data_IF_767594692866
#
_entry.id   IF_767594692866
#
_cell.length_a   1.000
_cell.length_b   1.000
_cell.length_c   1.000
_cell.angle_alpha   90.00
_cell.angle_beta   90.00
_cell.angle_gamma   90.00
#
_symmetry.space_group_name_H-M   'P 1'
#
loop_
_entity.id
_entity.type
_entity.pdbx_description
1 polymer ?
#
# COMPACT_ATOMS: atom_id res chain seq x y z
N UNK A 1 11.05 -7.68 -26.92
CA UNK A 1 9.57 -7.16 -27.08
C UNK A 1 8.64 -7.63 -25.88
N UNK A 2 7.95 -7.03 -24.64
CA UNK A 2 7.72 -7.54 -23.77
C UNK A 2 5.98 -8.24 -24.04
N UNK A 3 5.72 -9.31 -24.20
CA UNK A 3 5.18 -10.44 -24.83
C UNK A 3 3.57 -10.56 -23.58
N UNK A 4 3.21 -9.90 -22.97
CA UNK A 4 2.23 -10.21 -21.71
C UNK A 4 1.29 -9.12 -22.11
N UNK A 5 1.29 -7.99 -22.25
CA UNK A 5 -0.01 -6.83 -22.34
C UNK A 5 -0.25 -6.42 -23.92
N UNK A 6 -1.33 -6.64 -24.22
CA UNK A 6 -2.41 -6.62 -25.43
C UNK A 6 -1.98 -4.43 -25.56
N UNK A 7 -2.76 -4.43 -27.00
CA UNK A 7 -1.86 -2.97 -27.28
C UNK A 7 -2.98 -2.33 -27.27
N UNK A 8 -4.12 -2.51 -26.73
CA UNK A 8 -4.95 -1.94 -26.23
C UNK A 8 -4.21 -1.25 -24.51
N UNK A 9 -4.53 -2.76 -23.87
CA UNK A 9 -3.80 -1.68 -22.27
C UNK A 9 -2.45 -1.20 -22.47
N UNK A 10 -1.16 -1.38 -22.93
CA UNK A 10 -0.52 -0.74 -23.11
C UNK A 10 -0.72 0.67 -23.50
N UNK A 11 -1.92 0.90 -24.30
CA UNK A 11 -1.38 2.36 -24.67
C UNK A 11 -2.29 3.05 -23.74
N UNK A 12 -3.23 2.41 -22.92
CA UNK A 12 -3.83 3.05 -21.64
C UNK A 12 -2.69 3.06 -20.61
N UNK A 13 -1.70 2.25 -20.24
CA UNK A 13 -0.48 1.88 -19.32
C UNK A 13 0.04 3.20 -19.67
N UNK A 14 0.49 3.60 -20.69
CA UNK A 14 1.65 4.90 -21.62
C UNK A 14 1.18 5.46 -21.17
N UNK A 15 -0.52 6.14 -21.41
CA UNK A 15 -1.29 7.38 -21.24
C UNK A 15 -1.32 7.66 -19.73
N UNK A 16 -1.11 6.69 -19.01
CA UNK A 16 -1.57 6.98 -17.28
C UNK A 16 -0.08 7.56 -17.02
N UNK A 17 0.82 6.27 -17.39
CA UNK A 17 2.40 6.69 -17.13
C UNK A 17 2.48 8.15 -17.34
N UNK A 18 2.66 8.20 -18.74
CA UNK A 18 2.84 10.42 -18.73
C UNK A 18 2.64 10.79 -18.43
N UNK A 19 1.43 10.70 -17.31
CA UNK A 19 0.91 11.61 -16.23
C UNK A 19 1.56 11.83 -14.68
N UNK A 20 2.82 11.11 -14.73
CA UNK A 20 3.39 11.49 -13.88
C UNK A 20 4.35 12.30 -14.13
N UNK A 21 4.27 13.72 -12.95
CA UNK A 21 4.93 15.12 -13.16
C UNK A 21 6.78 15.29 -12.70
N UNK A 22 7.01 14.42 -11.58
CA UNK A 22 7.97 13.99 -10.92
C UNK A 22 8.20 12.52 -11.34
N UNK A 23 9.74 11.83 -11.57
CA UNK A 23 10.23 10.72 -10.95
C UNK A 23 9.64 10.03 -9.86
N UNK A 24 9.28 8.88 -9.78
CA UNK A 24 9.07 7.55 -8.94
C UNK A 24 9.52 6.74 -8.60
N UNK A 25 10.01 6.23 -7.55
CA UNK A 25 11.07 5.22 -7.33
C UNK A 25 10.32 3.97 -6.06
N UNK A 26 10.38 2.82 -6.97
CA UNK A 26 9.34 1.08 -6.17
C UNK A 26 11.30 0.54 -5.84
N UNK A 27 11.11 0.25 -4.42
CA UNK A 27 11.82 -0.98 -4.24
C UNK A 27 11.46 -2.14 -3.83
N UNK A 28 11.46 -3.32 -4.64
CA UNK A 28 10.71 -4.61 -5.06
C UNK A 28 12.03 -5.41 -4.15
N UNK A 29 11.79 -5.94 -2.78
CA UNK A 29 12.60 -7.16 -1.90
C UNK A 29 11.59 -8.42 -2.87
N UNK A 30 12.91 -9.37 -3.06
CA UNK A 30 12.05 -10.39 -3.83
C UNK A 30 13.02 -11.42 -3.68
N UNK A 31 12.82 -12.71 -3.70
CA UNK A 31 13.52 -14.15 -3.24
C UNK A 31 13.20 -14.62 -4.79
N UNK A 32 13.57 -16.28 -5.08
CA UNK A 32 13.43 -17.00 -5.90
C UNK A 32 11.86 -17.97 -6.31
N UNK A 33 10.81 -17.48 -5.63
CA UNK A 33 9.23 -17.93 -5.56
C UNK A 33 8.67 -17.22 -6.28
N UNK A 34 7.88 -18.05 -7.24
CA UNK A 34 7.10 -17.43 -8.76
C UNK A 34 6.29 -16.34 -8.34
N UNK A 35 5.98 -15.68 -7.13
CA UNK A 35 5.13 -14.70 -6.64
C UNK A 35 6.59 -13.01 -7.14
N UNK A 36 7.94 -13.55 -6.76
CA UNK A 36 8.56 -12.59 -6.91
C UNK A 36 9.40 -12.52 -8.33
N UNK A 37 9.40 -13.30 -8.95
CA UNK A 37 9.72 -13.67 -10.39
C UNK A 37 8.40 -12.64 -11.42
N UNK A 38 7.30 -12.89 -10.78
CA UNK A 38 6.00 -12.07 -11.61
C UNK A 38 6.23 -10.55 -11.29
N UNK A 39 6.57 -10.04 -9.84
CA UNK A 39 6.57 -8.83 -9.66
C UNK A 39 8.03 -8.26 -10.14
N UNK A 40 8.57 -8.74 -10.16
CA UNK A 40 10.11 -8.41 -10.73
C UNK A 40 9.14 -8.53 -12.87
N UNK A 41 8.88 -9.02 -13.44
CA UNK A 41 8.59 -8.80 -14.53
C UNK A 41 7.52 -7.74 -14.84
N UNK A 42 6.41 -7.73 -13.97
CA UNK A 42 5.12 -6.63 -13.76
C UNK A 42 6.29 -4.89 -13.74
N UNK A 43 6.91 -5.26 -12.98
CA UNK A 43 7.71 -3.51 -12.59
C UNK A 43 8.39 -3.33 -13.96
N UNK A 44 9.48 -4.35 -14.40
CA UNK A 44 9.89 -4.41 -15.32
C UNK A 44 9.09 -3.29 -16.52
N UNK A 45 8.20 -4.25 -17.33
CA UNK A 45 7.50 -3.78 -17.99
C UNK A 45 6.65 -2.47 -17.94
N UNK A 46 6.10 -1.96 -16.40
CA UNK A 46 5.62 -1.10 -16.15
C UNK A 46 7.06 0.20 -16.33
N UNK A 47 8.25 0.16 -15.40
CA UNK A 47 9.13 1.01 -15.85
C UNK A 47 9.52 1.79 -17.16
N UNK A 48 9.79 0.30 -18.61
CA UNK A 48 10.01 0.34 -19.35
C UNK A 48 9.00 1.28 -20.30
N UNK A 49 7.73 0.95 -19.82
CA UNK A 49 6.81 2.02 -20.53
C UNK A 49 6.24 3.57 -19.93
N UNK A 50 6.88 3.73 -18.54
CA UNK A 50 7.08 5.08 -17.82
C UNK A 50 8.16 5.55 -17.97
N UNK A 51 9.16 5.33 -19.64
CA UNK A 51 9.86 5.77 -19.88
C UNK A 51 11.05 6.62 -19.15
N UNK A 52 11.88 6.81 -18.12
CA UNK A 52 12.40 6.94 -16.79
C UNK A 52 12.19 7.82 -16.14
N UNK A 53 9.94 7.45 -16.19
CA UNK A 53 9.28 8.43 -15.01
C UNK A 53 9.02 7.86 -13.58
N UNK A 54 9.49 6.42 -14.22
CA UNK A 54 9.10 5.04 -12.90
C UNK A 54 10.98 4.52 -12.68
N UNK A 55 11.61 4.69 -11.94
CA UNK A 55 12.62 4.27 -11.61
C UNK A 55 12.40 2.95 -10.35
N UNK A 56 12.83 1.76 -10.67
CA UNK A 56 12.71 0.38 -9.98
C UNK A 56 13.86 -0.02 -9.57
N UNK A 57 14.20 -0.86 -8.38
CA UNK A 57 15.28 -1.33 -8.01
C UNK A 57 14.63 -3.04 -7.59
N UNK A 58 15.40 -3.76 -8.18
CA UNK A 58 14.91 -5.11 -7.62
C UNK A 58 15.91 -5.42 -6.81
N UNK A 59 15.61 -6.11 -5.52
CA UNK A 59 16.55 -6.01 -4.72
C UNK A 59 16.51 -7.56 -3.91
N UNK A 60 17.30 -8.92 -4.31
CA UNK A 60 17.17 -10.03 -3.68
C UNK A 60 17.38 -10.37 -2.15
N UNK A 61 17.87 -11.88 -2.13
CA UNK A 61 17.89 -11.77 -0.72
C UNK A 61 19.15 -11.16 0.22
N UNK A 62 19.89 -10.78 0.97
CA UNK A 62 20.77 -10.03 1.47
C UNK A 62 21.47 -8.79 0.56
N UNK A 63 20.63 -8.40 -0.42
CA UNK A 63 20.48 -7.42 -1.15
C UNK A 63 21.20 -6.31 -0.65
N UNK A 64 20.38 -5.73 0.46
CA UNK A 64 20.52 -4.64 1.29
C UNK A 64 20.29 -4.53 2.78
N UNK A 65 20.81 -3.90 3.52
CA UNK A 65 21.21 -3.97 5.42
C UNK A 65 19.53 -3.44 5.75
N UNK A 66 18.09 -3.11 5.55
CA UNK A 66 17.20 -3.21 5.82
C UNK A 66 16.21 -3.50 5.57
N UNK A 67 16.42 -4.81 4.41
CA UNK A 67 15.86 -5.66 3.82
C UNK A 67 14.96 -6.64 5.04
N UNK A 68 15.47 -7.17 6.34
CA UNK A 68 14.82 -7.99 7.13
C UNK A 68 13.99 -6.87 8.25
N UNK A 69 14.22 -5.62 8.11
CA UNK A 69 13.60 -4.36 8.77
C UNK A 69 12.07 -4.73 7.94
N UNK A 70 12.32 -4.06 6.73
CA UNK A 70 11.53 -3.57 5.46
C UNK A 70 10.25 -4.41 5.23
N UNK A 71 10.25 -5.86 5.15
CA UNK A 71 9.42 -6.96 5.05
C UNK A 71 9.36 -7.77 6.20
N UNK A 72 9.71 -7.90 7.12
CA UNK A 72 9.72 -8.89 8.31
C UNK A 72 9.38 -10.32 7.66
N UNK A 73 10.21 -10.60 6.94
CA UNK A 73 10.77 -11.54 6.34
C UNK A 73 9.92 -12.53 5.04
N UNK A 74 9.22 -11.15 4.74
CA UNK A 74 8.02 -11.49 3.62
C UNK A 74 8.26 -11.17 2.23
N UNK A 75 8.01 -11.82 1.23
CA UNK A 75 8.71 -11.56 0.10
C UNK A 75 7.68 -12.63 -0.98
N UNK A 76 7.14 -11.71 -2.06
CA UNK A 76 7.71 -9.96 -2.34
C UNK A 76 7.12 -8.84 -1.74
N UNK A 77 7.55 -7.67 -1.68
CA UNK A 77 7.28 -6.78 -0.55
C UNK A 77 8.08 -5.29 -1.86
N UNK A 78 7.00 -4.44 -1.69
CA UNK A 78 7.02 -3.74 -2.22
C UNK A 78 6.80 -2.15 -1.47
N UNK A 79 7.92 -1.45 -1.76
CA UNK A 79 7.95 -0.06 -1.17
C UNK A 79 7.83 1.31 -2.15
N UNK A 80 7.21 1.80 -1.84
CA UNK A 80 7.27 3.40 -2.73
C UNK A 80 8.01 4.60 -2.37
N UNK A 81 8.92 5.17 -2.67
CA UNK A 81 9.56 6.07 -2.42
C UNK A 81 9.44 7.77 -2.69
N UNK A 82 9.11 8.33 -1.70
CA UNK A 82 9.12 9.81 -1.63
C UNK A 82 10.54 10.22 -2.55
N UNK A 83 10.11 11.90 -3.08
CA UNK A 83 11.05 12.78 -4.51
C UNK A 83 12.34 12.89 -3.52
N UNK A 84 12.32 12.56 -1.93
CA UNK A 84 13.62 12.53 -1.52
C UNK A 84 14.52 11.66 -1.17
N UNK A 85 13.63 10.44 -1.82
CA UNK A 85 14.40 9.07 -1.52
C UNK A 85 14.19 8.25 -0.25
N UNK A 86 13.15 8.93 0.77
CA UNK A 86 12.41 8.30 2.09
C UNK A 86 11.46 7.11 1.20
N UNK A 87 11.24 6.26 2.02
CA UNK A 87 10.08 5.12 1.91
C UNK A 87 8.90 5.67 2.52
N UNK A 88 7.73 5.80 1.75
CA UNK A 88 6.54 6.40 2.15
C UNK A 88 6.04 4.98 3.09
N UNK A 89 5.12 5.43 3.92
CA UNK A 89 4.77 4.20 4.51
C UNK A 89 3.46 3.34 3.96
N UNK A 90 4.18 3.01 2.83
CA UNK A 90 2.86 2.44 1.96
C UNK A 90 3.67 0.94 1.45
N UNK A 91 3.44 -0.39 1.81
CA UNK A 91 4.20 -1.57 1.94
C UNK A 91 2.96 -2.31 1.10
N UNK A 92 3.24 -2.81 -0.25
CA UNK A 92 2.85 -3.62 -0.85
C UNK A 92 3.08 -5.44 -0.80
N UNK A 93 2.13 -6.32 -0.43
CA UNK A 93 2.82 -7.91 0.37
C UNK A 93 2.18 -8.47 -1.26
N UNK A 94 3.00 -9.33 -1.75
CA UNK A 94 2.69 -9.91 -3.06
C UNK A 94 2.75 -9.35 -4.40
N UNK A 95 1.66 -10.06 -5.41
CA UNK A 95 1.88 -9.65 -6.88
C UNK A 95 0.75 -8.32 -6.48
N UNK A 96 1.08 -7.08 -7.60
CA UNK A 96 -0.21 -6.24 -7.13
C UNK A 96 -0.50 -6.84 -8.65
N UNK A 97 -1.41 -7.67 -8.63
CA UNK A 97 -1.93 -8.55 -10.03
C UNK A 97 -3.40 -8.20 -10.37
N UNK A 98 -4.16 -7.93 -11.32
CA UNK A 98 -5.28 -7.47 -11.84
C UNK A 98 -5.85 -6.23 -11.14
N UNK A 99 -6.96 -6.20 -10.41
CA UNK A 99 -7.41 -5.03 -10.15
C UNK A 99 -6.51 -4.17 -9.36
N UNK A 100 -5.41 -4.51 -8.85
CA UNK A 100 -4.76 -4.31 -7.64
C UNK A 100 -3.06 -3.30 -8.44
N UNK A 101 -2.91 -3.88 -9.75
CA UNK A 101 -2.08 -3.06 -10.67
C UNK A 101 -2.53 -2.07 -10.82
N UNK A 102 -4.38 -1.62 -11.07
CA UNK A 102 -4.71 -0.54 -11.41
C UNK A 102 -4.57 0.80 -9.81
N UNK A 103 -4.22 0.21 -9.01
CA UNK A 103 -4.21 0.58 -7.12
C UNK A 103 -2.93 1.37 -7.66
N UNK A 104 -2.00 0.03 -7.95
CA UNK A 104 -0.44 0.64 -7.39
C UNK A 104 -0.42 1.72 -8.89
N UNK A 105 -1.01 1.65 -10.23
CA UNK A 105 -0.61 2.94 -10.94
C UNK A 105 -1.13 4.12 -10.37
N UNK A 106 -2.23 3.58 -10.23
CA UNK A 106 -2.64 4.94 -9.14
C UNK A 106 -1.81 5.67 -7.98
N UNK A 107 -1.56 5.05 -7.16
CA UNK A 107 -0.31 5.12 -6.34
C UNK A 107 0.82 5.94 -6.41
N UNK A 108 1.77 5.75 -8.18
CA UNK A 108 2.38 6.11 -8.82
C UNK A 108 2.03 7.43 -9.17
N UNK A 109 0.88 7.60 -9.60
CA UNK A 109 0.76 9.02 -9.71
C UNK A 109 0.37 10.24 -8.77
N UNK A 110 -0.29 9.49 -8.20
CA UNK A 110 -0.42 10.44 -6.15
C UNK A 110 1.14 10.80 -6.03
N UNK A 111 1.66 9.96 -5.71
CA UNK A 111 2.87 10.21 -5.08
C UNK A 111 4.07 11.15 -6.14
N UNK A 112 3.48 11.21 -7.31
CA UNK A 112 4.12 11.71 -8.61
C UNK A 112 3.21 13.25 -8.46
N UNK A 113 2.54 13.17 -7.91
CA UNK A 113 1.67 14.51 -7.69
C UNK A 113 2.01 15.50 -6.71
N UNK A 114 2.23 14.53 -5.46
CA UNK A 114 2.27 15.37 -4.07
C UNK A 114 0.81 15.26 -3.63
N UNK A 115 -0.17 13.91 -3.93
CA UNK A 115 -1.15 14.07 -3.73
C UNK A 115 -2.03 12.87 -3.12
N UNK A 116 -3.21 13.08 -2.11
CA UNK A 116 -3.61 11.50 -1.50
C UNK A 116 -4.68 11.29 -1.45
N UNK A 117 -5.60 12.54 -2.64
CA UNK A 117 -6.88 12.40 -2.78
C UNK A 117 -8.47 11.79 -2.12
N UNK A 118 -7.58 12.68 -0.69
CA UNK A 118 -8.87 12.78 0.12
C UNK A 118 -9.75 13.74 0.38
N UNK A 119 -10.75 13.50 0.38
CA UNK A 119 -11.96 14.94 0.77
C UNK A 119 -11.09 15.81 1.94
N UNK A 120 -11.35 17.16 1.41
CA UNK A 120 -10.99 18.12 2.60
C UNK A 120 -11.40 17.51 3.94
N UNK A 121 -12.20 17.74 4.33
CA UNK A 121 -12.41 17.59 5.43
C UNK A 121 -11.73 16.05 6.35
N UNK A 122 -11.92 15.54 5.62
CA UNK A 122 -10.81 13.66 5.78
C UNK A 122 -9.26 13.81 6.20
N UNK A 123 -8.87 14.36 5.10
CA UNK A 123 -7.44 14.90 5.47
C UNK A 123 -6.73 15.42 6.50
N UNK A 124 -7.62 16.26 6.96
CA UNK A 124 -7.61 17.52 8.08
C UNK A 124 -7.44 16.37 9.22
N UNK A 125 -8.78 15.77 9.17
CA UNK A 125 -8.67 15.08 10.53
C UNK A 125 -7.56 13.53 10.48
N UNK A 126 -6.84 13.39 9.56
CA UNK A 126 -5.80 11.97 9.25
C UNK A 126 -4.52 12.95 9.74
N UNK A 127 -4.36 14.16 8.71
CA UNK A 127 -3.16 14.67 9.29
C UNK A 127 -3.16 15.00 10.75
N UNK A 128 -3.90 15.43 11.94
CA UNK A 128 -4.22 15.22 13.23
C UNK A 128 -3.95 14.38 14.25
N UNK A 129 -4.04 12.73 13.35
CA UNK A 129 -3.83 11.71 13.78
C UNK A 129 -2.59 11.75 14.89
N UNK A 130 -2.35 11.87 16.10
CA UNK A 130 -1.25 11.71 17.16
C UNK A 130 -0.33 10.11 17.44
N UNK A 131 -1.29 9.58 17.16
CA UNK A 131 -0.64 7.57 17.55
C UNK A 131 -0.15 7.04 16.22
N UNK A 132 0.50 6.35 16.35
CA UNK A 132 0.72 5.36 15.49
C UNK A 132 -0.60 4.51 14.87
N UNK A 133 -0.71 4.54 13.48
CA UNK A 133 -1.78 3.27 13.16
C UNK A 133 -1.18 2.33 11.91
N UNK A 134 -1.41 1.69 11.76
CA UNK A 134 -1.26 0.71 10.89
C UNK A 134 -2.87 0.26 9.97
N UNK A 135 -2.96 0.14 8.81
CA UNK A 135 -3.91 0.12 7.99
C UNK A 135 -3.76 -0.91 6.78
N UNK A 136 -3.89 -2.29 7.37
CA UNK A 136 -3.74 -3.51 7.02
C UNK A 136 -4.96 -3.54 6.06
N UNK A 137 -4.79 -3.40 4.49
CA UNK A 137 -5.79 -4.29 3.61
C UNK A 137 -5.51 -5.33 3.01
N UNK A 138 -6.29 -6.40 3.16
CA UNK A 138 -6.87 -7.44 2.46
C UNK A 138 -6.90 -7.74 1.42
N UNK A 139 -6.34 -7.98 0.50
CA UNK A 139 -7.02 -7.88 -1.06
C UNK A 139 -6.83 -9.43 -1.83
N UNK A 140 -7.83 -9.41 -2.99
CA UNK A 140 -7.42 -10.45 -3.58
C UNK A 140 -7.53 -10.01 -5.24
N UNK A 141 -6.44 -10.52 -6.22
CA UNK A 141 -6.36 -10.52 -7.16
C UNK A 141 -7.61 -9.99 -8.11
N UNK A 142 -8.69 -10.47 -8.10
CA UNK A 142 -10.21 -10.46 -8.71
C UNK A 142 -10.97 -10.09 -8.02
N UNK A 143 -11.12 -9.14 -7.01
CA UNK A 143 -11.92 -8.73 -6.35
C UNK A 143 -11.75 -7.03 -6.70
N UNK A 144 -12.95 -6.33 -7.38
CA UNK A 144 -13.01 -5.49 -8.13
C UNK A 144 -13.67 -4.01 -7.08
N UNK A 145 -13.80 -4.70 -5.64
CA UNK A 145 -13.73 -3.38 -4.39
C UNK A 145 -12.99 -3.24 -3.83
N UNK A 146 -11.99 -4.19 -3.72
CA UNK A 146 -10.60 -4.06 -3.26
C UNK A 146 -10.10 -2.78 -3.33
N UNK A 147 -9.82 -2.53 -4.88
CA UNK A 147 -8.83 -1.90 -5.13
C UNK A 147 -9.56 -0.13 -4.35
N UNK A 148 -10.59 -0.17 -4.18
CA UNK A 148 -11.19 1.39 -3.78
C UNK A 148 -10.74 1.47 -2.18
N UNK A 149 -10.93 0.39 -1.39
CA UNK A 149 -10.12 0.29 0.12
C UNK A 149 -8.76 1.07 -0.10
N UNK A 150 -8.02 -0.12 -0.55
CA UNK A 150 -6.39 0.23 -0.83
C UNK A 150 -6.35 1.35 -0.93
N UNK A 151 -7.05 1.99 -2.15
CA UNK A 151 -6.57 3.61 -2.46
C UNK A 151 -6.84 4.73 -1.04
N UNK A 152 -7.84 4.52 -0.28
CA UNK A 152 -8.11 4.82 1.43
C UNK A 152 -7.25 5.15 1.87
N UNK A 153 -6.94 3.70 2.09
CA UNK A 153 -5.52 3.25 3.02
C UNK A 153 -4.48 4.02 2.59
N UNK A 154 -3.92 4.02 1.32
CA UNK A 154 -2.81 4.75 0.70
C UNK A 154 -3.41 6.10 0.89
N UNK A 155 -4.11 6.82 0.90
CA UNK A 155 -4.50 8.14 0.99
C UNK A 155 -4.22 8.66 2.26
N UNK A 156 -4.75 7.55 3.37
CA UNK A 156 -4.07 8.05 4.62
C UNK A 156 -2.69 8.32 4.97
N UNK A 157 -1.88 7.43 4.29
CA UNK A 157 -0.59 7.16 4.95
C UNK A 157 0.15 8.34 4.34
N UNK A 158 -0.61 8.62 2.94
CA UNK A 158 0.45 9.73 2.61
C UNK A 158 -0.44 10.95 3.12
N UNK A 159 -1.32 11.22 3.67
CA UNK A 159 -1.66 12.52 4.48
C UNK A 159 -1.29 12.68 5.91
N UNK A 160 -0.38 11.64 6.73
CA UNK A 160 -0.11 11.32 7.41
C UNK A 160 0.76 10.44 7.72
N UNK A 161 2.40 10.82 6.96
CA UNK A 161 3.63 9.80 6.65
C UNK A 161 4.08 9.43 7.76
N UNK A 162 3.77 10.45 9.13
CA UNK A 162 4.80 10.07 9.92
C UNK A 162 3.99 8.84 11.31
N UNK A 163 2.83 9.34 10.88
CA UNK A 163 2.32 7.99 11.90
C UNK A 163 0.85 6.87 11.36
N UNK A 164 1.00 7.27 10.22
CA UNK A 164 0.06 5.66 9.67
C UNK A 164 0.71 5.05 8.17
N UNK A 165 0.60 3.91 8.20
CA UNK A 165 1.18 2.67 7.50
C UNK A 165 0.40 2.33 6.75
N UNK A 166 -0.08 2.40 5.96
CA UNK A 166 -0.79 1.38 4.82
C UNK A 166 -0.22 0.10 4.08
N UNK A 167 -0.70 -0.87 4.74
CA UNK A 167 -0.37 -2.48 4.09
C UNK A 167 -1.35 -3.11 3.54
N UNK A 168 -0.77 -3.56 1.95
CA UNK A 168 -1.42 -4.29 1.19
C UNK A 168 -1.05 -4.95 1.09
N UNK A 169 -1.77 -6.43 1.46
CA UNK A 169 -1.73 -7.75 1.27
C UNK A 169 -2.90 -8.40 0.17
N UNK A 170 -2.15 -8.99 -1.03
CA UNK A 170 -2.72 -9.78 -1.44
C UNK A 170 -2.52 -11.65 -0.58
N UNK A 171 -3.95 -11.77 -0.30
CA UNK A 171 -3.81 -13.22 0.40
C UNK A 171 -3.86 -14.09 -0.13
N UNK A 172 -3.80 -14.74 -1.57
CA UNK A 172 -3.55 -15.40 -2.64
C UNK A 172 -2.05 -15.78 -3.05
N UNK A 173 -1.36 -14.60 -2.78
CA UNK A 173 -0.09 -14.96 -2.46
C UNK A 173 0.51 -15.63 -1.69
N UNK A 174 1.88 -16.37 -1.67
CA UNK A 174 2.93 -16.96 -0.84
C UNK A 174 3.10 -16.57 -0.12
N UNK A 175 3.64 -14.72 -0.38
CA UNK A 175 4.02 -13.80 0.97
C UNK A 175 2.85 -13.78 1.98
N UNK A 176 1.75 -13.95 1.84
CA UNK A 176 0.37 -13.41 2.83
C UNK A 176 0.86 -13.72 4.05
N UNK A 177 1.02 -15.06 4.60
CA UNK A 177 1.58 -15.64 5.61
C UNK A 177 0.38 -15.72 6.66
N UNK A 178 0.01 -16.80 6.84
CA UNK A 178 -1.36 -17.03 8.44
C UNK A 178 -2.28 -16.38 7.92
N UNK A 179 -2.79 -15.89 6.92
CA UNK A 179 -4.16 -15.18 5.93
C UNK A 179 -5.21 -16.52 5.59
N UNK A 180 -4.69 -17.50 5.70
CA UNK A 180 -5.33 -19.22 5.27
C UNK A 180 -6.58 -19.91 5.58
N UNK A 181 -7.02 -18.99 6.69
CA UNK A 181 -8.71 -18.54 7.16
C UNK A 181 -9.05 -17.64 6.63
N UNK A 182 -8.79 -16.81 5.91
CA UNK A 182 -9.77 -16.00 5.64
C UNK A 182 -10.91 -16.11 4.02
N UNK A 183 -11.82 -15.81 4.26
CA UNK A 183 -13.00 -16.51 2.91
C UNK A 183 -13.82 -15.01 2.40
N UNK A 184 -13.24 -13.86 3.52
CA UNK A 184 -14.29 -12.26 2.61
C UNK A 184 -13.00 -11.29 2.23
N UNK A 185 -12.86 -10.62 1.14
CA UNK A 185 -12.54 -9.46 1.51
C UNK A 185 -13.09 -8.17 0.21
N UNK A 186 -12.83 -7.29 0.23
CA UNK A 186 -11.63 -6.53 1.05
C UNK A 186 -11.80 -6.28 2.07
N UNK A 187 -11.06 -6.84 3.38
CA UNK A 187 -10.99 -6.54 4.80
C UNK A 187 -10.22 -5.21 5.24
N UNK A 188 -10.38 -4.45 5.88
CA UNK A 188 -9.50 -3.94 6.71
C UNK A 188 -9.59 -3.51 8.06
N UNK A 189 -8.10 -3.89 8.61
CA UNK A 189 -7.58 -3.83 10.31
C UNK A 189 -7.15 -2.46 10.43
N UNK A 190 -7.38 -1.88 11.37
CA UNK A 190 -7.28 -0.79 11.64
C UNK A 190 -6.09 -1.07 13.14
N UNK A 191 -5.39 -0.94 13.28
CA UNK A 191 -4.31 -1.07 14.42
C UNK A 191 -3.63 0.63 14.93
N UNK A 192 -3.96 0.74 16.09
CA UNK A 192 -3.44 2.06 16.53
C UNK A 192 -2.86 1.80 18.22
N UNK A 193 -1.09 1.95 18.12
CA UNK A 193 -0.22 1.66 19.25
C UNK A 193 0.43 0.53 18.84
N UNK A 194 -0.52 -0.36 18.02
CA UNK A 194 -0.07 -2.02 17.52
C UNK A 194 -0.79 -3.05 17.53
N UNK A 195 -2.06 -2.54 18.35
CA UNK A 195 -3.22 -3.22 18.84
C UNK A 195 -4.17 -2.90 18.13
N UNK A 196 -4.86 -4.27 17.32
CA UNK A 196 -6.10 -4.03 16.56
C UNK A 196 -7.31 -3.32 16.96
N UNK A 197 -8.03 -2.76 17.14
CA UNK A 197 -9.37 -1.73 17.37
C UNK A 197 -10.37 -1.53 16.41
N UNK A 198 -10.23 -2.23 15.23
CA UNK A 198 -11.43 -2.33 14.07
C UNK A 198 -10.98 -3.45 12.85
N UNK A 199 -11.48 -4.43 13.08
CA UNK A 199 -11.90 -5.05 11.27
C UNK A 199 -13.02 -5.03 10.83
N UNK A 200 -12.85 -3.86 9.35
CA UNK A 200 -14.51 -3.94 8.64
C UNK A 200 -13.98 -5.06 7.34
N UNK A 201 -15.28 -5.19 6.78
CA UNK A 201 -15.37 -5.83 6.02
C UNK A 201 -16.10 -5.69 4.50
N UNK A 202 -15.51 -5.33 3.38
CA UNK A 202 -16.67 -4.44 2.14
C UNK A 202 -15.88 -3.19 1.70
N UNK A 203 -16.73 -2.66 1.05
CA UNK A 203 -16.18 -1.46 0.94
C UNK A 203 -16.44 -0.40 1.97
N UNK A 204 -15.95 0.97 1.99
CA UNK A 204 -16.12 1.73 3.43
C UNK A 204 -15.40 2.51 2.37
N UNK A 205 -15.79 4.08 2.67
CA UNK A 205 -15.55 5.66 2.58
C UNK A 205 -14.56 6.08 3.30
N UNK A 206 -13.77 7.22 2.70
CA UNK A 206 -12.56 7.92 3.44
C UNK A 206 -13.17 8.40 4.94
N UNK A 207 -14.34 9.06 4.96
CA UNK A 207 -14.96 9.00 5.97
C UNK A 207 -15.53 8.51 7.10
N UNK A 208 -15.86 7.45 6.89
CA UNK A 208 -16.13 6.12 7.70
C UNK A 208 -14.45 5.27 8.47
N UNK A 209 -13.25 5.09 7.18
CA UNK A 209 -11.87 4.99 7.94
C UNK A 209 -11.70 6.36 8.86
N UNK A 210 -11.49 7.32 8.25
CA UNK A 210 -11.52 8.19 9.58
C UNK A 210 -11.92 8.52 10.35
N UNK A 211 -13.53 8.00 10.77
CA UNK A 211 -14.20 7.93 11.91
C UNK A 211 -13.56 6.82 12.74
N UNK A 212 -13.35 5.47 12.31
CA UNK A 212 -12.84 4.55 12.74
C UNK A 212 -11.60 4.66 13.37
N UNK A 213 -10.42 5.37 12.40
CA UNK A 213 -9.05 5.72 13.35
C UNK A 213 -9.42 6.65 14.83
N UNK A 214 -9.90 7.94 14.38
CA UNK A 214 -10.07 8.13 15.42
C UNK A 214 -10.87 8.10 16.61
N UNK A 215 -11.82 6.97 16.21
CA UNK A 215 -12.74 6.15 17.61
C UNK A 215 -11.72 5.22 17.88
N UNK A 216 -10.72 4.81 17.59
CA UNK A 216 -9.31 3.76 17.69
C UNK A 216 -8.39 4.63 19.20
N UNK A 217 -8.06 5.58 18.01
CA UNK A 217 -7.21 6.81 18.92
C UNK A 217 -7.89 7.22 20.15
N UNK A 218 -8.99 7.88 20.49
CA UNK A 218 -9.48 8.45 21.61
C UNK A 218 -10.10 6.75 22.75
N UNK A 219 -9.93 5.84 22.15
CA UNK A 219 -10.06 4.18 22.68
C UNK A 219 -8.81 4.26 23.44
N UNK A 220 -7.66 4.01 22.68
CA UNK A 220 -6.00 4.10 23.70
C UNK A 220 -5.73 5.06 24.47
N UNK A 221 -6.05 6.37 23.94
CA UNK A 221 -5.83 7.45 25.04
C UNK A 221 -6.44 7.68 26.72
N UNK A 222 -7.75 6.47 26.39
CA UNK A 222 -8.43 6.71 27.53
C UNK A 222 -7.50 5.34 28.22
N UNK A 223 -7.48 4.24 27.64
CA UNK A 223 -6.63 3.18 28.35
C UNK A 223 -5.61 3.62 28.83
N UNK A 224 -4.43 4.51 28.38
CA UNK A 224 -3.51 5.17 29.22
C UNK A 224 -4.23 5.28 30.32
N UNK A 225 -4.93 6.81 30.54
CA UNK A 225 -5.22 7.50 31.38
C UNK A 225 -5.65 6.50 32.32
N UNK A 226 -6.39 5.21 32.31
CA UNK A 226 -7.06 4.86 33.44
C UNK A 226 -6.04 3.91 34.05
N UNK A 227 -4.46 3.57 33.44
CA UNK A 227 -3.48 2.78 34.16
C UNK A 227 -2.67 3.77 34.94
N UNK A 228 -2.37 5.21 34.64
CA UNK A 228 -1.53 6.23 35.29
C UNK A 228 -2.63 6.70 36.28
N UNK A 229 -3.85 6.23 36.82
CA UNK A 229 -4.77 6.84 37.85
C UNK A 229 -4.89 5.47 38.90
N UNK A 230 -4.19 4.77 39.08
CA UNK A 230 -4.40 3.37 39.60
C UNK A 230 -2.91 3.29 40.02
#
# INVERSE_FOLDING_TARGET
MATGLNARDRRTLEAMLASLIRPVEVWAFLDDRPDSVEVAEILRITADLAQGRLIVRLLGDGAHPLARILTKDRRPVLWVLGPNGEFLPIEIVGPPRGYQFGALVRLLINVSRNRNDLPHGVAGLIRGVPLDVQLEVRVTPTCPHSPQVVRVAEACALANPGRIVARVIDISSSSAGGCDSLQVVPQLLIAVEGQTVTQHIGMVSAWDVGRMIMSGVKGATRRVRDITHN
#
